data_IF_008884388148
#
_entry.id   IF_008884388148
#
_cell.length_a   1.000
_cell.length_b   1.000
_cell.length_c   1.000
_cell.angle_alpha   90.00
_cell.angle_beta   90.00
_cell.angle_gamma   90.00
#
_symmetry.space_group_name_H-M   'P 1'
#
loop_
_entity.id
_entity.type
_entity.pdbx_description
1 polymer ?
#
# COMPACT_ATOMS: atom_id res chain seq x y z
N UNK A 1 12.94 1.58 8.54
CA UNK A 1 14.10 2.70 8.80
C UNK A 1 13.30 3.77 9.74
N UNK A 2 12.02 4.42 8.78
CA UNK A 2 11.53 5.74 9.53
C UNK A 2 11.03 5.12 10.82
N UNK A 3 10.36 4.40 10.74
CA UNK A 3 9.10 4.13 12.52
C UNK A 3 10.89 3.82 13.44
N UNK A 4 11.58 3.39 13.71
CA UNK A 4 12.72 3.65 14.59
C UNK A 4 13.18 4.71 14.37
N UNK A 5 13.67 5.84 13.91
CA UNK A 5 13.97 7.16 14.36
C UNK A 5 12.98 7.88 14.63
N UNK A 6 11.88 7.51 13.97
CA UNK A 6 10.26 8.35 15.24
C UNK A 6 10.28 7.98 16.55
N UNK A 7 10.44 6.67 16.54
CA UNK A 7 9.93 6.30 18.00
C UNK A 7 11.32 6.67 18.81
N UNK A 8 12.77 6.59 18.48
CA UNK A 8 13.30 7.31 19.17
C UNK A 8 13.53 9.02 19.83
N UNK A 9 13.02 9.68 18.17
CA UNK A 9 12.16 11.12 18.50
C UNK A 9 11.32 11.58 19.37
N UNK A 10 10.15 10.58 19.64
CA UNK A 10 9.76 10.64 20.77
C UNK A 10 9.90 9.72 22.23
N UNK A 11 10.99 9.28 22.28
CA UNK A 11 11.28 8.52 23.71
C UNK A 11 12.07 9.34 24.71
N UNK A 12 12.00 11.07 24.26
CA UNK A 12 12.29 11.77 25.48
C UNK A 12 10.94 12.14 25.55
N UNK A 13 9.48 12.53 25.04
CA UNK A 13 8.46 12.62 25.28
C UNK A 13 7.92 11.69 26.35
N UNK A 14 8.50 10.62 25.78
CA UNK A 14 8.02 9.49 27.02
C UNK A 14 8.42 9.35 28.38
N UNK A 15 9.62 9.68 28.52
CA UNK A 15 10.14 10.05 29.84
C UNK A 15 10.07 11.40 30.44
N UNK A 16 9.95 12.00 29.74
CA UNK A 16 10.06 13.77 30.42
C UNK A 16 9.49 13.77 31.94
N UNK A 17 10.24 14.74 32.83
CA UNK A 17 10.32 15.42 33.76
C UNK A 17 9.87 16.74 34.11
N UNK A 18 8.92 17.10 35.12
CA UNK A 18 9.08 18.58 35.06
C UNK A 18 7.27 19.30 34.49
N UNK A 19 7.39 20.76 34.44
CA UNK A 19 5.80 21.23 34.07
C UNK A 19 5.46 20.48 32.73
N UNK A 20 4.35 20.21 32.71
CA UNK A 20 3.71 19.64 31.36
C UNK A 20 3.81 17.89 31.28
N UNK A 21 4.62 17.31 32.15
CA UNK A 21 5.57 16.03 32.10
C UNK A 21 4.13 14.92 32.00
N UNK A 22 3.26 15.12 32.65
CA UNK A 22 1.89 14.62 32.58
C UNK A 22 1.38 14.09 31.16
N UNK A 23 1.48 15.43 30.18
CA UNK A 23 1.15 15.43 28.59
C UNK A 23 1.99 14.51 27.84
N UNK A 24 3.15 15.12 28.26
CA UNK A 24 4.06 15.02 27.49
C UNK A 24 4.42 13.25 27.60
N UNK A 25 4.23 12.53 28.73
CA UNK A 25 4.44 11.23 28.46
C UNK A 25 3.21 10.53 28.02
N UNK A 26 2.25 11.11 27.94
CA UNK A 26 0.77 10.40 28.23
C UNK A 26 0.84 10.24 26.65
N UNK A 27 1.27 11.76 25.71
CA UNK A 27 1.14 11.24 23.90
C UNK A 27 2.56 10.96 23.59
N UNK A 28 3.71 11.00 24.23
CA UNK A 28 4.62 9.80 23.73
C UNK A 28 4.92 8.21 23.95
N UNK A 29 4.02 8.15 25.04
CA UNK A 29 3.82 6.57 25.75
C UNK A 29 2.42 6.22 24.10
N UNK A 30 1.54 6.74 24.18
CA UNK A 30 0.47 6.50 23.46
C UNK A 30 0.96 6.53 21.85
N UNK A 31 1.93 7.17 21.34
CA UNK A 31 2.62 7.60 20.07
C UNK A 31 3.59 6.21 19.80
N UNK A 32 3.98 5.97 20.76
CA UNK A 32 5.63 4.48 20.85
C UNK A 32 4.68 3.39 20.53
N UNK A 33 3.71 2.91 21.28
CA UNK A 33 2.78 1.62 21.58
C UNK A 33 2.16 1.95 20.16
N UNK A 34 1.69 3.12 19.51
CA UNK A 34 0.73 3.13 18.54
C UNK A 34 2.06 3.12 17.37
N UNK A 35 3.41 3.17 17.08
CA UNK A 35 4.15 3.06 15.98
C UNK A 35 4.79 1.54 16.25
N UNK A 36 4.70 1.17 17.41
CA UNK A 36 5.62 -0.16 17.60
C UNK A 36 4.17 -1.21 16.59
N UNK A 37 3.39 -1.36 17.31
CA UNK A 37 1.96 -1.97 16.96
C UNK A 37 1.87 -1.87 15.51
N UNK A 38 1.42 -0.70 14.97
CA UNK A 38 1.07 -0.51 13.31
C UNK A 38 2.85 -0.77 12.26
N UNK A 39 3.68 -0.82 13.54
CA UNK A 39 5.07 -1.92 12.01
C UNK A 39 4.52 -3.00 12.39
N UNK A 40 4.15 -3.74 13.24
CA UNK A 40 4.28 -5.15 13.36
C UNK A 40 2.94 -5.54 12.59
N UNK A 41 1.97 -4.88 13.31
CA UNK A 41 0.37 -4.89 12.33
C UNK A 41 0.24 -4.95 10.75
N UNK A 42 1.36 -3.61 9.95
CA UNK A 42 1.14 -3.18 9.04
C UNK A 42 2.02 -4.23 7.88
N UNK A 43 3.42 -4.45 8.42
CA UNK A 43 3.68 -5.49 7.66
C UNK A 43 3.17 -6.77 7.10
N UNK A 44 2.34 -7.23 7.76
CA UNK A 44 1.97 -8.27 7.84
C UNK A 44 0.07 -8.37 7.04
N UNK A 45 -0.48 -6.83 7.63
CA UNK A 45 -1.96 -6.59 7.04
C UNK A 45 -2.14 -5.49 5.90
N UNK A 46 -0.73 -5.46 5.46
CA UNK A 46 -0.74 -4.41 4.71
C UNK A 46 -0.82 -5.21 3.15
N UNK A 47 0.13 -6.00 2.85
CA UNK A 47 0.34 -6.83 1.72
C UNK A 47 -1.11 -7.90 1.79
N UNK A 48 -1.53 -8.62 2.71
CA UNK A 48 -2.86 -9.07 2.55
C UNK A 48 -4.20 -8.43 2.06
N UNK A 49 -4.45 -7.19 2.56
CA UNK A 49 -5.50 -6.48 2.23
C UNK A 49 -4.87 -5.77 0.76
N UNK A 50 -3.81 -5.54 0.58
CA UNK A 50 -3.69 -5.35 -0.59
C UNK A 50 -3.92 -6.57 -1.89
N UNK A 51 -3.74 -7.81 -1.05
CA UNK A 51 -4.32 -9.35 -2.47
C UNK A 51 -5.58 -9.08 -2.78
N UNK A 52 -6.69 -8.51 -1.37
CA UNK A 52 -7.84 -9.10 -0.98
C UNK A 52 -8.67 -7.79 -1.74
N UNK A 53 -7.94 -6.30 -1.75
CA UNK A 53 -8.91 -5.29 -2.00
C UNK A 53 -8.40 -5.76 -3.68
N UNK A 54 -7.81 -6.38 -4.42
CA UNK A 54 -7.15 -6.36 -5.65
C UNK A 54 -8.05 -7.77 -6.31
N UNK A 55 -8.28 -8.60 -5.56
CA UNK A 55 -9.14 -9.53 -5.34
C UNK A 55 -10.73 -9.39 -5.89
N UNK A 56 -11.21 -8.56 -5.17
CA UNK A 56 -12.75 -8.09 -5.01
C UNK A 56 -12.38 -7.12 -6.40
N UNK A 57 -11.77 -6.20 -6.51
CA UNK A 57 -11.48 -5.22 -7.27
C UNK A 57 -10.83 -5.65 -8.77
N UNK A 58 -11.80 -6.75 -9.00
CA UNK A 58 -10.83 -7.14 -10.58
C UNK A 58 -10.63 -5.76 -11.66
N UNK A 59 -9.33 -6.26 -12.13
CA UNK A 59 -8.87 -4.91 -12.91
C UNK A 59 -9.22 -5.19 -14.46
N UNK A 60 -9.80 -3.85 -15.02
CA UNK A 60 -10.92 -3.64 -15.75
C UNK A 60 -10.70 -4.53 -16.84
N UNK A 61 -11.83 -4.97 -17.75
CA UNK A 61 -11.47 -6.07 -18.79
C UNK A 61 -10.49 -5.01 -20.01
N UNK A 62 -10.54 -3.57 -19.84
CA UNK A 62 -9.62 -3.08 -20.56
C UNK A 62 -8.21 -3.44 -20.59
N UNK A 63 -7.45 -3.59 -19.17
CA UNK A 63 -6.44 -4.01 -18.54
C UNK A 63 -5.75 -5.49 -19.56
N UNK A 64 -7.20 -6.45 -19.14
CA UNK A 64 -6.92 -7.82 -20.09
C UNK A 64 -6.69 -7.44 -21.57
N UNK A 65 -7.82 -7.05 -21.96
CA UNK A 65 -7.42 -6.62 -23.44
C UNK A 65 -6.03 -6.15 -24.35
N UNK A 66 -5.42 -5.55 -23.33
CA UNK A 66 -4.38 -4.70 -23.47
C UNK A 66 -3.40 -5.66 -23.00
N UNK A 67 -2.83 -6.47 -22.17
CA UNK A 67 -2.26 -7.23 -22.14
C UNK A 67 -2.44 -8.74 -22.97
N UNK A 68 -3.26 -9.19 -23.22
CA UNK A 68 -3.55 -10.09 -24.39
C UNK A 68 -2.51 -9.59 -25.84
N UNK A 69 -3.23 -8.32 -26.01
CA UNK A 69 -2.54 -7.41 -27.23
C UNK A 69 -0.86 -7.80 -26.87
N UNK A 70 -0.57 -6.91 -25.61
CA UNK A 70 1.09 -7.29 -25.66
C UNK A 70 1.77 -8.19 -25.75
N UNK A 71 0.81 -9.73 -25.60
CA UNK A 71 1.51 -10.88 -25.52
C UNK A 71 1.08 -11.35 -26.73
N UNK A 72 0.91 -11.23 -28.21
CA UNK A 72 0.80 -11.21 -29.24
C UNK A 72 -0.27 -12.24 -29.48
N UNK A 73 -1.43 -12.41 -27.97
CA UNK A 73 -2.48 -13.64 -28.49
C UNK A 73 -3.40 -13.28 -28.02
N UNK A 74 -3.60 -11.78 -28.72
CA UNK A 74 -5.49 -11.31 -29.33
C UNK A 74 -5.62 -11.57 -30.84
N UNK A 75 -6.65 -11.99 -31.04
CA UNK A 75 -7.38 -11.81 -32.53
C UNK A 75 -6.77 -10.35 -32.90
N UNK A 76 -6.34 -9.87 -34.21
CA UNK A 76 -6.21 -8.56 -34.60
C UNK A 76 -7.20 -7.94 -34.71
N UNK A 77 -7.56 -6.37 -34.28
CA UNK A 77 -8.17 -5.54 -33.72
C UNK A 77 -9.22 -5.58 -35.11
N UNK A 78 -10.56 -5.59 -35.03
CA UNK A 78 -11.12 -5.45 -35.98
C UNK A 78 -11.18 -4.92 -37.51
N UNK A 79 -10.60 -3.73 -37.40
CA UNK A 79 -10.30 -2.77 -38.34
C UNK A 79 -8.90 -4.06 -39.45
N UNK A 80 -8.01 -4.34 -38.92
CA UNK A 80 -6.86 -5.08 -39.29
C UNK A 80 -7.68 -6.60 -39.86
N UNK A 81 -8.46 -7.02 -39.68
CA UNK A 81 -9.35 -8.22 -40.30
C UNK A 81 -10.06 -7.76 -41.59
N UNK A 82 -10.46 -6.81 -41.79
CA UNK A 82 -10.94 -6.07 -43.00
C UNK A 82 -9.98 -5.47 -43.95
N UNK A 83 -8.45 -5.49 -43.49
CA UNK A 83 -7.92 -5.15 -44.65
C UNK A 83 -7.24 -6.31 -45.45
N UNK A 84 -7.03 -7.34 -44.70
CA UNK A 84 -6.80 -8.46 -45.10
C UNK A 84 -7.38 -9.26 -45.95
N UNK A 85 -9.01 -8.88 -46.43
CA UNK A 85 -9.49 -10.01 -47.51
C UNK A 85 -9.55 -9.37 -49.27
N UNK A 86 -8.73 -8.55 -49.55
CA UNK A 86 -8.80 -7.34 -50.57
C UNK A 86 -7.30 -7.80 -51.47
N UNK A 87 -7.35 -9.03 -51.70
CA UNK A 87 -6.34 -9.67 -52.66
C UNK A 87 -7.05 -10.84 -53.16
#
# INVERSE_FOLDING_TARGET
>A
MTSIAFILGVLPLAISSGAGSASQRAIGTGVMFGMISATVLAVFFVPVFFVVVRRIFKGSDRQQALYAHALGNAPPPPAAATEAGHE
#
